data_IF_456155830710
#
_entry.id   IF_456155830710
#
_cell.length_a   1.000
_cell.length_b   1.000
_cell.length_c   1.000
_cell.angle_alpha   90.00
_cell.angle_beta   90.00
_cell.angle_gamma   90.00
#
_symmetry.space_group_name_H-M   'P 1'
#
loop_
_entity.id
_entity.type
_entity.pdbx_description
1 polymer ?
#
# COMPACT_ATOMS: atom_id res chain seq x y z
N UNK A 1 -31.69 35.06 0.89
CA UNK A 1 -31.22 34.80 -0.47
C UNK A 1 -30.55 33.40 -0.96
N UNK A 2 -31.06 32.07 -0.04
CA UNK A 2 -31.01 30.88 -0.38
C UNK A 2 -32.29 29.76 0.24
N UNK A 3 -33.12 29.66 -0.59
CA UNK A 3 -34.27 29.07 0.10
C UNK A 3 -34.45 27.33 0.83
N UNK A 4 -34.98 27.64 1.35
CA UNK A 4 -35.48 25.81 1.91
C UNK A 4 -35.69 24.59 0.30
N UNK A 5 -34.98 23.73 0.61
CA UNK A 5 -35.68 22.85 -0.08
C UNK A 5 -36.27 21.25 1.03
N UNK A 6 -37.27 21.43 1.37
CA UNK A 6 -38.10 20.44 1.79
C UNK A 6 -38.34 19.42 0.93
N UNK A 7 -38.25 18.62 1.41
CA UNK A 7 -38.53 16.74 0.46
C UNK A 7 -38.21 15.83 0.95
N UNK A 8 -38.94 15.52 2.28
CA UNK A 8 -39.16 14.19 2.81
C UNK A 8 -39.87 13.35 1.96
N UNK A 9 -40.17 12.28 1.93
CA UNK A 9 -40.14 10.91 2.78
C UNK A 9 -40.13 9.74 2.01
N UNK A 10 -40.30 8.13 2.34
CA UNK A 10 -39.96 8.01 3.73
C UNK A 10 -39.20 6.59 4.13
N UNK A 11 -38.81 5.87 4.82
CA UNK A 11 -39.55 4.89 5.96
C UNK A 11 -39.95 3.66 5.14
N UNK A 12 -38.95 2.61 5.41
CA UNK A 12 -39.33 1.26 5.78
C UNK A 12 -38.42 0.42 7.04
N UNK A 13 -38.98 0.42 8.12
CA UNK A 13 -38.90 -0.09 9.34
C UNK A 13 -38.72 -1.61 9.30
N UNK A 14 -37.69 -2.63 9.44
CA UNK A 14 -37.87 -4.01 10.17
C UNK A 14 -37.03 -4.80 10.09
N UNK A 15 -36.37 -5.15 11.48
CA UNK A 15 -36.04 -6.11 11.64
C UNK A 15 -34.87 -7.15 11.07
N UNK A 16 -33.91 -6.96 11.67
CA UNK A 16 -33.23 -8.09 12.08
C UNK A 16 -31.93 -8.04 12.88
N UNK A 17 -32.03 -8.18 14.32
CA UNK A 17 -30.70 -8.18 15.31
C UNK A 17 -29.85 -9.38 14.69
N UNK A 18 -28.70 -9.05 15.54
CA UNK A 18 -27.81 -9.83 15.86
C UNK A 18 -26.56 -10.53 14.77
N UNK A 19 -26.09 -9.21 14.05
CA UNK A 19 -24.28 -9.46 13.58
C UNK A 19 -23.39 -8.83 13.47
N UNK A 20 -23.52 -8.13 14.94
CA UNK A 20 -22.09 -7.12 15.17
C UNK A 20 -21.12 -7.72 15.99
N UNK A 21 -20.96 -9.06 16.03
CA UNK A 21 -20.16 -10.06 17.26
C UNK A 21 -19.13 -10.15 16.07
N UNK A 22 -19.40 -10.06 14.63
CA UNK A 22 -17.99 -10.45 13.90
C UNK A 22 -16.48 -9.63 13.57
N UNK A 23 -16.77 -8.55 14.59
CA UNK A 23 -15.60 -7.44 14.46
C UNK A 23 -14.19 -7.47 15.66
N UNK A 24 -14.67 -8.46 16.93
CA UNK A 24 -13.32 -8.94 17.68
C UNK A 24 -12.73 -10.27 17.72
N UNK A 25 -13.40 -11.22 17.30
CA UNK A 25 -13.49 -12.31 17.43
C UNK A 25 -13.20 -13.65 15.49
N UNK A 26 -11.95 -13.94 15.51
CA UNK A 26 -12.03 -15.20 14.12
C UNK A 26 -10.79 -15.24 13.95
N UNK A 27 -10.20 -15.65 14.86
CA UNK A 27 -9.26 -17.17 14.30
C UNK A 27 -9.33 -18.39 14.01
N UNK A 28 -9.74 -18.04 12.72
CA UNK A 28 -9.90 -18.87 11.11
C UNK A 28 -8.05 -19.04 10.85
N UNK A 29 -7.51 -20.39 11.06
CA UNK A 29 -6.61 -20.22 10.11
C UNK A 29 -7.11 -20.61 8.89
N UNK A 30 -6.17 -19.97 7.93
CA UNK A 30 -6.72 -20.77 6.13
C UNK A 30 -6.09 -21.85 6.10
N UNK A 31 -6.69 -22.73 5.35
CA UNK A 31 -5.98 -24.06 4.94
C UNK A 31 -4.76 -23.62 3.88
N UNK A 32 -4.00 -24.50 4.45
CA UNK A 32 -2.47 -25.01 3.65
C UNK A 32 -2.59 -25.25 2.11
N UNK A 33 -2.20 -24.72 0.98
CA UNK A 33 -1.88 -24.67 -0.31
C UNK A 33 -2.81 -23.65 -1.15
N UNK A 34 -2.21 -22.01 -0.68
CA UNK A 34 -1.98 -21.11 -1.87
C UNK A 34 -1.70 -19.82 -0.98
N UNK A 35 -0.25 -19.78 -0.53
CA UNK A 35 0.11 -18.53 0.29
C UNK A 35 1.05 -17.27 -0.40
N UNK A 36 -0.02 -16.55 -0.98
CA UNK A 36 0.42 -15.20 -2.14
C UNK A 36 2.14 -15.34 -1.70
N UNK A 37 2.52 -14.75 -2.59
CA UNK A 37 4.15 -14.57 -3.04
C UNK A 37 4.38 -13.15 -1.75
N UNK A 38 5.35 -13.72 -0.52
CA UNK A 38 5.19 -12.69 0.45
C UNK A 38 6.99 -12.07 0.04
N UNK A 39 7.62 -11.58 -0.25
CA UNK A 39 8.82 -10.88 -0.85
C UNK A 39 9.47 -10.11 0.75
N UNK A 40 8.90 -10.39 1.66
CA UNK A 40 9.54 -9.37 3.28
C UNK A 40 9.93 -10.87 3.42
N UNK A 41 9.21 -12.10 3.29
CA UNK A 41 9.47 -13.36 4.20
C UNK A 41 10.92 -13.76 3.74
N UNK A 42 12.01 -14.12 4.44
CA UNK A 42 13.43 -14.67 3.88
C UNK A 42 13.37 -15.57 3.19
N UNK A 43 12.63 -16.97 3.94
CA UNK A 43 12.27 -17.96 3.21
C UNK A 43 11.65 -18.26 1.42
N UNK A 44 10.64 -17.11 1.53
CA UNK A 44 10.46 -16.49 0.13
C UNK A 44 11.38 -15.96 -0.98
N UNK A 45 12.07 -14.59 -0.27
CA UNK A 45 12.95 -14.19 -0.99
C UNK A 45 14.35 -14.18 -0.55
N UNK A 46 15.36 -15.03 -0.55
CA UNK A 46 16.46 -15.18 0.25
C UNK A 46 17.57 -14.04 -0.30
N UNK A 47 17.13 -13.48 -1.23
CA UNK A 47 17.60 -11.62 -1.88
C UNK A 47 17.92 -10.82 -0.70
N UNK A 48 16.54 -10.50 0.39
CA UNK A 48 16.32 -10.04 1.35
C UNK A 48 16.54 -10.74 2.32
N UNK A 49 17.57 -11.40 3.11
CA UNK A 49 18.18 -11.61 4.05
C UNK A 49 17.17 -11.10 5.95
N UNK A 50 17.28 -9.85 5.39
CA UNK A 50 16.50 -8.94 6.69
C UNK A 50 14.94 -9.07 6.83
N UNK A 51 14.33 -9.50 5.47
CA UNK A 51 13.11 -9.50 5.52
C UNK A 51 12.35 -7.94 5.40
N UNK A 52 13.13 -7.25 4.93
CA UNK A 52 12.47 -5.52 4.43
C UNK A 52 11.55 -5.23 3.92
N UNK A 53 10.65 -4.23 3.80
CA UNK A 53 9.88 -4.09 3.19
C UNK A 53 10.47 -3.09 1.97
N UNK A 54 10.25 -3.05 0.71
CA UNK A 54 10.34 -2.59 -0.21
C UNK A 54 11.08 -0.53 -0.10
N UNK A 55 10.35 -0.43 0.58
CA UNK A 55 10.14 1.18 1.59
C UNK A 55 11.58 0.94 2.44
N UNK A 56 11.74 0.09 2.98
CA UNK A 56 12.95 0.23 3.42
C UNK A 56 14.22 -0.09 3.02
N UNK A 57 14.31 -0.60 2.00
CA UNK A 57 15.13 -1.47 1.42
C UNK A 57 16.07 -1.04 0.95
N UNK A 58 16.20 0.31 0.42
CA UNK A 58 17.44 1.20 -0.14
C UNK A 58 17.09 2.48 0.30
N UNK A 59 17.38 2.90 1.94
CA UNK A 59 17.49 4.40 2.26
C UNK A 59 17.62 5.42 1.32
N UNK A 60 19.27 5.01 0.91
CA UNK A 60 19.83 6.06 0.52
C UNK A 60 18.97 6.74 -1.58
N UNK A 61 18.54 5.55 -2.43
CA UNK A 61 17.91 5.59 -3.52
C UNK A 61 16.77 6.17 -3.62
N UNK A 62 16.19 6.03 -2.30
CA UNK A 62 14.80 6.60 -1.69
C UNK A 62 14.77 7.81 -1.17
N UNK A 63 15.82 8.38 -0.42
CA UNK A 63 15.90 9.59 -0.07
C UNK A 63 16.14 10.40 -1.09
N UNK A 64 17.42 10.38 -1.82
CA UNK A 64 17.83 11.14 -2.64
C UNK A 64 16.34 11.14 -4.03
N UNK A 65 15.69 10.17 -4.32
CA UNK A 65 14.52 10.18 -5.44
C UNK A 65 13.37 11.07 -4.54
N UNK A 66 12.87 10.76 -3.16
CA UNK A 66 12.40 11.76 -2.33
C UNK A 66 12.42 13.23 -2.20
N UNK A 67 13.51 13.67 -2.40
CA UNK A 67 14.30 14.77 -2.07
C UNK A 67 14.53 15.52 -3.77
N UNK A 68 14.60 15.07 -4.79
CA UNK A 68 13.98 15.04 -5.92
C UNK A 68 12.67 15.64 -6.07
N UNK A 69 11.80 14.88 -5.99
CA UNK A 69 10.26 15.22 -5.92
C UNK A 69 9.79 16.11 -5.23
N UNK A 70 10.61 16.60 -3.78
CA UNK A 70 10.02 17.89 -2.94
C UNK A 70 10.72 19.16 -3.97
N UNK A 71 11.84 19.17 -4.40
CA UNK A 71 12.28 20.20 -4.48
C UNK A 71 11.75 20.79 -6.37
N UNK A 72 11.45 19.47 -7.53
CA UNK A 72 11.12 19.96 -8.43
C UNK A 72 9.88 20.34 -8.68
N UNK A 73 9.31 21.00 -9.73
CA UNK A 73 8.09 21.47 -9.90
C UNK A 73 7.47 20.11 -11.02
N UNK A 74 6.04 20.23 -10.23
CA UNK A 74 5.22 18.75 -10.97
C UNK A 74 5.13 18.58 -11.73
N UNK A 75 5.03 19.39 -12.32
CA UNK A 75 4.63 19.53 -14.38
C UNK A 75 6.15 18.50 -14.95
N UNK A 76 7.75 18.69 -14.04
CA UNK A 76 8.61 18.32 -14.91
C UNK A 76 9.25 17.42 -13.84
N UNK A 77 8.80 16.59 -12.63
CA UNK A 77 9.37 15.73 -11.73
C UNK A 77 9.64 14.82 -11.97
N UNK A 78 8.42 14.21 -13.65
CA UNK A 78 8.76 12.92 -14.12
C UNK A 78 10.06 12.59 -14.57
N UNK A 79 10.35 13.26 -15.51
CA UNK A 79 11.79 13.15 -15.94
C UNK A 79 12.96 13.64 -15.54
N UNK A 80 12.43 14.69 -14.43
CA UNK A 80 13.76 15.36 -14.04
C UNK A 80 14.43 14.31 -13.17
N UNK A 81 13.48 13.37 -12.23
CA UNK A 81 13.46 12.34 -11.19
C UNK A 81 13.79 11.37 -12.05
N UNK A 82 13.42 11.08 -13.09
CA UNK A 82 14.03 9.54 -13.61
C UNK A 82 15.02 8.81 -13.68
N UNK A 83 16.11 9.33 -13.49
CA UNK A 83 17.71 8.32 -13.05
C UNK A 83 17.09 7.89 -11.93
N UNK A 84 16.97 8.97 -10.77
CA UNK A 84 16.98 8.66 -9.12
C UNK A 84 16.01 7.55 -9.05
N UNK A 85 15.08 7.52 -9.76
CA UNK A 85 13.86 6.32 -9.89
C UNK A 85 14.24 5.42 -10.22
N UNK A 86 14.85 5.44 -11.36
CA UNK A 86 15.45 4.06 -12.04
C UNK A 86 16.46 3.28 -11.08
N UNK A 87 17.51 3.82 -9.92
CA UNK A 87 18.29 4.01 -9.38
C UNK A 87 17.23 3.25 -8.02
N UNK A 88 16.51 4.01 -7.48
CA UNK A 88 15.52 2.68 -6.93
C UNK A 88 14.98 1.36 -7.20
N UNK A 89 14.43 1.92 -8.12
CA UNK A 89 13.77 0.24 -9.18
C UNK A 89 15.49 -0.53 -9.00
N UNK A 90 16.25 -0.44 -9.45
CA UNK A 90 17.45 -1.17 -9.80
C UNK A 90 17.89 -1.63 -8.24
N UNK A 91 17.84 -0.85 -7.28
CA UNK A 91 18.06 -1.84 -6.03
C UNK A 91 17.17 -2.64 -5.35
N UNK A 92 15.80 -2.32 -5.56
CA UNK A 92 14.87 -3.27 -4.90
C UNK A 92 14.64 -4.23 -6.08
N UNK A 93 15.69 -4.31 -7.48
CA UNK A 93 15.03 -5.35 -8.77
C UNK A 93 16.38 -6.00 -7.93
N UNK A 94 17.69 -6.24 -6.96
CA UNK A 94 18.76 -6.38 -6.93
C UNK A 94 18.72 -7.12 -5.27
N UNK A 95 17.75 -7.14 -4.95
CA UNK A 95 17.27 -7.43 -3.56
C UNK A 95 16.12 -8.45 -3.93
N UNK A 96 15.45 -8.72 -5.11
CA UNK A 96 14.70 -9.37 -5.24
C UNK A 96 13.06 -9.03 -5.36
N UNK A 97 12.76 -7.81 -5.13
CA UNK A 97 11.18 -7.34 -4.99
C UNK A 97 11.16 -7.41 -6.77
N UNK A 98 9.79 -7.67 -7.16
CA UNK A 98 9.18 -7.64 -8.59
C UNK A 98 8.45 -5.92 -8.10
N UNK A 99 9.11 -4.94 -8.67
CA UNK A 99 8.66 -3.58 -8.86
C UNK A 99 8.86 -3.11 -10.60
#
# INVERSE_FOLDING_TARGET
MFPLDTSGRPGAEAASANQISSWWGGSGSPTIQDKPYDPTDPKQNPLNPKGLKPCCACPETKSARDDCFLNADASVADEKCKELVQSHIACMRGLGFKV
#
